data_IF_922259642584
#
_entry.id   IF_922259642584
#
_cell.length_a   1.000
_cell.length_b   1.000
_cell.length_c   1.000
_cell.angle_alpha   90.00
_cell.angle_beta   90.00
_cell.angle_gamma   90.00
#
_symmetry.space_group_name_H-M   'P 1'
#
loop_
_entity.id
_entity.type
_entity.pdbx_description
1 polymer ?
#
# COMPACT_ATOMS: atom_id res chain seq x y z
N UNK A 1 -5.20 -17.62 3.74
CA UNK A 1 -4.11 -17.73 5.11
C UNK A 1 -4.44 -18.99 5.69
N UNK A 2 -3.36 -19.74 5.24
CA UNK A 2 -3.01 -20.84 6.30
C UNK A 2 -2.30 -21.05 7.81
N UNK A 3 -2.65 -20.00 8.37
CA UNK A 3 -1.98 -19.97 9.85
C UNK A 3 -1.01 -21.34 10.29
N UNK A 4 -0.38 -21.23 11.44
CA UNK A 4 0.96 -22.00 11.45
C UNK A 4 0.44 -23.55 11.72
N UNK A 5 -0.78 -23.35 12.37
CA UNK A 5 -1.00 -25.06 12.50
C UNK A 5 -1.86 -25.43 11.49
N UNK A 6 -2.50 -24.96 10.73
CA UNK A 6 -3.03 -26.01 8.81
C UNK A 6 -1.40 -25.98 8.31
N UNK A 7 -0.91 -25.35 8.55
CA UNK A 7 0.75 -25.56 8.10
C UNK A 7 1.58 -26.54 8.39
N UNK A 8 1.12 -26.42 9.56
CA UNK A 8 2.14 -27.79 10.26
C UNK A 8 1.35 -29.00 10.16
N UNK A 9 0.19 -29.20 9.78
CA UNK A 9 -0.73 -30.23 9.80
C UNK A 9 -0.61 -30.85 8.23
N UNK A 10 -0.56 -29.74 7.08
CA UNK A 10 0.04 -29.70 6.37
C UNK A 10 1.35 -30.47 5.35
N UNK A 11 1.90 -30.33 6.41
CA UNK A 11 3.60 -30.78 5.91
C UNK A 11 3.80 -31.95 7.17
N UNK A 12 4.92 -32.98 6.81
CA UNK A 12 5.31 -33.65 7.55
C UNK A 12 6.50 -33.52 8.03
N UNK A 13 7.15 -32.71 7.65
CA UNK A 13 8.64 -31.88 7.83
C UNK A 13 8.57 -31.12 9.20
N UNK A 14 7.86 -30.36 9.38
CA UNK A 14 7.80 -29.62 10.68
C UNK A 14 6.47 -29.44 11.54
N UNK A 15 7.13 -29.65 12.99
CA UNK A 15 5.47 -29.33 13.40
C UNK A 15 5.55 -27.89 13.74
N UNK A 16 4.12 -27.33 14.82
CA UNK A 16 3.55 -26.10 15.19
C UNK A 16 4.82 -25.20 15.85
N UNK A 17 5.40 -25.98 16.88
CA UNK A 17 6.53 -25.06 17.24
C UNK A 17 8.07 -24.52 17.06
N UNK A 18 8.47 -25.85 16.01
CA UNK A 18 8.95 -25.08 14.75
C UNK A 18 8.85 -24.26 14.26
N UNK A 19 7.70 -23.62 13.09
CA UNK A 19 6.96 -22.95 12.93
C UNK A 19 6.64 -21.76 13.80
N UNK A 20 6.07 -21.63 14.68
CA UNK A 20 6.04 -20.82 15.65
C UNK A 20 7.47 -20.03 16.01
N UNK A 21 8.52 -20.70 16.43
CA UNK A 21 9.83 -20.08 16.76
C UNK A 21 10.05 -19.48 15.21
N UNK A 22 10.62 -20.27 14.36
CA UNK A 22 10.54 -19.54 13.09
C UNK A 22 9.45 -18.30 12.82
N UNK A 23 8.63 -18.28 12.56
CA UNK A 23 8.09 -17.18 12.56
C UNK A 23 7.97 -15.58 13.70
N UNK A 24 8.39 -16.35 14.96
CA UNK A 24 8.63 -15.13 15.96
C UNK A 24 9.90 -14.47 15.51
N UNK A 25 11.16 -15.50 15.30
CA UNK A 25 12.33 -14.92 15.36
C UNK A 25 12.62 -14.39 13.96
N UNK A 26 12.11 -14.53 12.75
CA UNK A 26 12.85 -14.71 11.75
C UNK A 26 12.26 -14.24 10.50
N UNK A 27 10.20 -14.23 10.94
CA UNK A 27 9.53 -13.81 9.44
C UNK A 27 9.04 -12.03 10.24
N UNK A 28 10.35 -11.04 9.86
CA UNK A 28 9.95 -9.74 10.52
C UNK A 28 9.60 -9.16 9.41
N UNK A 29 8.77 -7.79 9.29
CA UNK A 29 8.32 -7.00 8.55
C UNK A 29 9.51 -7.22 7.20
N UNK A 30 10.92 -6.37 7.65
CA UNK A 30 11.70 -6.05 6.74
C UNK A 30 12.28 -7.80 5.84
N UNK A 31 11.86 -8.98 6.37
CA UNK A 31 12.39 -9.85 5.80
C UNK A 31 11.55 -10.29 4.58
N UNK A 32 9.89 -10.21 5.08
CA UNK A 32 9.02 -10.23 4.05
C UNK A 32 8.94 -9.08 2.93
N UNK A 33 9.57 -8.29 3.38
CA UNK A 33 9.42 -7.22 2.13
C UNK A 33 10.85 -7.30 1.36
N UNK A 34 11.85 -7.84 1.87
CA UNK A 34 12.82 -8.47 0.81
C UNK A 34 12.50 -9.11 -0.28
N UNK A 35 11.28 -10.24 0.43
CA UNK A 35 11.21 -11.00 -0.08
C UNK A 35 10.65 -10.82 -1.44
N UNK A 36 9.21 -10.09 -0.97
CA UNK A 36 8.52 -9.33 -1.94
C UNK A 36 8.79 -8.97 -3.21
N UNK A 37 10.22 -7.75 -2.57
CA UNK A 37 11.07 -7.42 -4.09
C UNK A 37 11.73 -8.48 -4.34
N UNK A 38 12.37 -9.61 -4.18
CA UNK A 38 12.53 -10.70 -5.07
C UNK A 38 12.08 -11.05 -5.89
N UNK A 39 10.61 -11.35 -6.05
CA UNK A 39 9.63 -11.90 -6.37
C UNK A 39 8.88 -10.85 -7.15
N UNK A 40 8.39 -9.30 -7.01
CA UNK A 40 8.03 -8.60 -8.00
C UNK A 40 9.57 -8.41 -9.20
N UNK A 41 10.74 -8.16 -8.70
CA UNK A 41 12.06 -8.38 -9.54
C UNK A 41 11.84 -9.29 -11.09
N UNK A 42 11.62 -10.53 -9.95
CA UNK A 42 11.18 -11.90 -11.04
C UNK A 42 10.50 -11.25 -12.11
N UNK A 43 8.95 -11.39 -11.18
CA UNK A 43 7.81 -10.75 -12.17
C UNK A 43 8.25 -9.71 -13.38
N UNK A 44 8.85 -9.23 -12.91
CA UNK A 44 8.96 -7.90 -14.09
C UNK A 44 9.87 -8.19 -14.95
N UNK A 45 10.59 -9.91 -15.47
CA UNK A 45 11.58 -10.01 -16.15
C UNK A 45 10.40 -10.88 -17.44
N UNK A 46 9.36 -11.19 -16.64
CA UNK A 46 8.80 -12.23 -17.79
C UNK A 46 8.20 -10.83 -18.39
N UNK A 47 8.19 -11.77 -19.93
CA UNK A 47 7.32 -10.72 -21.05
C UNK A 47 5.89 -10.92 -20.94
N UNK A 48 5.14 -11.65 -19.80
CA UNK A 48 3.71 -11.18 -19.58
C UNK A 48 3.67 -9.86 -18.97
N UNK A 49 4.37 -9.41 -17.52
CA UNK A 49 4.56 -8.37 -17.09
C UNK A 49 4.39 -6.87 -17.94
N UNK A 50 5.18 -7.19 -19.18
CA UNK A 50 5.06 -6.22 -20.03
C UNK A 50 3.82 -5.65 -20.69
N UNK A 51 3.04 -6.73 -20.89
CA UNK A 51 1.68 -6.34 -21.89
C UNK A 51 0.53 -6.52 -20.93
N UNK A 52 1.30 -6.37 -19.42
CA UNK A 52 -0.07 -6.01 -18.50
C UNK A 52 0.26 -3.84 -18.37
N UNK A 53 1.29 -3.63 -18.35
CA UNK A 53 1.87 -2.19 -18.33
C UNK A 53 3.47 -2.14 -18.42
N UNK A 54 3.55 -0.60 -18.05
CA UNK A 54 5.30 -0.59 -18.62
C UNK A 54 5.62 -0.63 -16.86
N UNK A 55 5.12 -0.65 -15.60
CA UNK A 55 5.72 -0.04 -14.21
C UNK A 55 5.45 1.02 -14.09
N UNK A 56 4.79 2.10 -14.85
CA UNK A 56 5.03 3.41 -14.52
C UNK A 56 3.80 3.77 -13.69
N UNK A 57 2.92 2.87 -13.97
CA UNK A 57 1.51 3.47 -12.86
C UNK A 57 1.46 2.35 -11.75
N UNK A 58 0.96 2.51 -10.55
CA UNK A 58 0.72 2.19 -9.28
C UNK A 58 -0.65 2.97 -8.31
N UNK A 59 -0.96 1.81 -8.35
CA UNK A 59 -2.27 2.06 -7.41
C UNK A 59 -2.16 1.65 -5.38
N UNK A 60 -3.17 2.07 -5.28
CA UNK A 60 -2.74 1.37 -3.47
C UNK A 60 -4.51 2.04 -2.36
N UNK A 61 -3.90 0.93 -1.78
CA UNK A 61 -5.40 0.54 -1.14
C UNK A 61 -5.10 0.32 0.33
N UNK A 62 -5.79 0.71 1.45
CA UNK A 62 -5.89 0.19 2.87
C UNK A 62 -6.77 -1.16 3.12
N UNK A 63 -6.97 -2.54 3.10
CA UNK A 63 -7.74 -3.29 3.53
C UNK A 63 -7.17 -3.47 5.10
N UNK A 64 -8.32 -3.52 5.76
CA UNK A 64 -8.76 -3.73 7.13
C UNK A 64 -8.42 -5.04 7.68
N UNK A 65 -8.05 -5.26 8.86
CA UNK A 65 -7.90 -6.98 9.26
C UNK A 65 -8.66 -6.77 10.96
N UNK A 66 -9.10 -7.34 11.40
CA UNK A 66 -9.55 -7.56 12.49
C UNK A 66 -8.60 -8.39 12.92
N UNK A 67 -8.00 -8.17 14.33
CA UNK A 67 -7.15 -8.60 14.82
C UNK A 67 -7.55 -8.86 16.49
N UNK A 68 -7.12 -9.88 17.52
CA UNK A 68 -7.83 -10.35 18.26
C UNK A 68 -6.44 -10.34 19.55
N UNK A 69 -5.54 -9.77 18.90
CA UNK A 69 -4.43 -9.20 20.07
C UNK A 69 -3.19 -8.38 19.69
N UNK A 70 -2.32 -7.77 20.56
CA UNK A 70 -1.81 -6.92 20.76
C UNK A 70 -0.35 -7.59 19.50
N UNK A 71 -0.01 -6.77 18.75
CA UNK A 71 1.52 -7.05 17.40
C UNK A 71 1.95 -5.51 17.51
N UNK A 72 2.57 -5.70 16.63
CA UNK A 72 3.62 -4.17 16.22
C UNK A 72 2.70 -3.11 16.07
N UNK A 73 2.03 -3.47 15.32
CA UNK A 73 0.84 -2.08 15.50
C UNK A 73 0.04 -2.18 16.49
N UNK A 74 -0.55 -1.14 17.21
CA UNK A 74 -1.47 -0.90 18.44
C UNK A 74 -2.76 -1.06 17.72
N UNK A 75 -3.41 -2.01 17.99
CA UNK A 75 -4.99 -2.64 17.82
C UNK A 75 -5.76 -1.69 18.06
N UNK A 76 -5.94 -0.75 17.27
CA UNK A 76 -7.16 0.27 17.71
C UNK A 76 -8.64 0.33 16.57
N UNK A 77 -9.62 0.20 17.99
CA UNK A 77 -10.95 0.83 16.93
C UNK A 77 -11.38 1.90 16.58
N UNK A 78 -11.84 1.37 14.92
CA UNK A 78 -12.38 2.88 14.25
C UNK A 78 -13.50 2.23 13.78
N UNK A 79 -14.51 3.22 14.08
CA UNK A 79 -15.68 3.33 13.89
C UNK A 79 -16.63 2.80 12.89
N UNK A 80 -15.59 3.14 11.29
CA UNK A 80 -15.70 2.84 10.08
C UNK A 80 -15.89 1.21 10.14
N UNK A 81 -15.28 0.15 10.75
CA UNK A 81 -15.03 -1.08 10.78
C UNK A 81 -15.67 -1.57 12.07
N UNK A 82 -17.04 -0.87 12.36
CA UNK A 82 -17.45 -1.49 13.52
C UNK A 82 -16.81 -1.46 14.95
N UNK A 83 -16.61 -2.08 16.20
CA UNK A 83 -16.47 -2.16 17.32
C UNK A 83 -15.14 -3.28 17.37
N UNK A 84 -14.92 -3.80 16.39
CA UNK A 84 -13.72 -5.10 16.48
C UNK A 84 -12.31 -4.33 16.69
N UNK A 85 -11.37 -4.32 17.44
CA UNK A 85 -10.39 -3.55 17.10
C UNK A 85 -9.40 -4.25 15.86
N UNK A 86 -8.29 -3.58 15.49
CA UNK A 86 -8.03 -4.10 13.97
C UNK A 86 -6.55 -3.33 13.81
N UNK A 87 -6.48 -3.59 12.42
CA UNK A 87 -5.41 -2.69 11.55
C UNK A 87 -5.51 -2.57 10.48
N UNK A 88 -5.03 -1.98 9.48
CA UNK A 88 -5.24 -1.63 7.78
C UNK A 88 -3.43 -2.43 7.33
N UNK A 89 -3.80 -3.00 6.27
CA UNK A 89 -2.38 -3.65 5.27
C UNK A 89 -2.91 -3.04 4.12
N UNK A 90 -1.76 -1.37 4.10
CA UNK A 90 -1.96 -0.70 3.34
C UNK A 90 -0.91 -1.13 1.99
N UNK A 91 -1.42 -1.47 1.28
CA UNK A 91 -0.70 -2.22 0.08
C UNK A 91 -0.66 -1.46 -1.41
N UNK A 92 0.63 -1.42 -2.21
CA UNK A 92 1.13 -0.66 -3.74
C UNK A 92 1.05 -1.69 -4.65
N UNK A 93 0.35 -1.88 -5.70
CA UNK A 93 0.44 -2.27 -6.59
C UNK A 93 0.35 -2.06 -7.90
N UNK A 94 1.50 -2.05 -8.77
CA UNK A 94 2.08 -1.36 -9.74
C UNK A 94 1.05 -2.38 -11.14
N UNK A 95 0.96 -1.70 -12.30
CA UNK A 95 0.40 -2.11 -13.50
C UNK A 95 0.74 -2.82 -13.91
N UNK A 96 1.68 -3.61 -13.55
CA UNK A 96 2.13 -4.89 -14.08
C UNK A 96 1.34 -6.17 -12.51
N UNK A 97 -0.01 -5.70 -11.65
CA UNK A 97 -0.44 -6.66 -10.95
C UNK A 97 0.69 -7.15 -9.94
N UNK A 98 1.74 -6.30 -9.67
CA UNK A 98 2.91 -6.84 -9.07
C UNK A 98 2.15 -5.71 -7.51
N UNK A 99 2.42 -6.83 -6.49
CA UNK A 99 2.48 -5.69 -5.18
C UNK A 99 3.65 -5.48 -4.96
N UNK A 100 3.98 -4.78 -4.85
CA UNK A 100 5.57 -4.09 -4.17
C UNK A 100 5.82 -3.66 -3.23
N UNK A 101 4.74 -2.77 -2.40
CA UNK A 101 5.29 -2.47 -0.98
C UNK A 101 3.49 -3.09 0.34
N UNK A 102 3.54 -3.33 1.09
CA UNK A 102 2.50 -3.90 1.83
C UNK A 102 3.24 -2.85 3.33
N UNK A 103 2.76 -2.42 3.84
CA UNK A 103 2.72 -1.76 5.25
C UNK A 103 1.09 -2.04 6.38
N UNK A 104 1.59 -2.42 7.63
CA UNK A 104 0.69 -2.53 8.56
C UNK A 104 0.84 -0.96 9.13
N UNK A 105 -0.55 -0.47 9.19
CA UNK A 105 -0.62 0.77 9.91
C UNK A 105 -2.37 0.36 11.06
N UNK A 106 -1.84 1.69 11.57
CA UNK A 106 -3.03 1.83 12.50
C UNK A 106 -4.48 1.88 11.94
N UNK A 107 -5.45 1.20 12.26
CA UNK A 107 -6.94 1.01 11.48
C UNK A 107 -7.52 2.82 11.90
N UNK A 108 -6.64 3.86 12.65
CA UNK A 108 -7.52 5.33 12.84
C UNK A 108 -6.83 6.45 12.30
N UNK A 109 -5.32 5.70 11.76
CA UNK A 109 -4.71 6.88 10.86
C UNK A 109 -5.00 6.73 9.59
N UNK A 110 -4.86 7.89 8.94
CA UNK A 110 -4.98 8.79 8.05
C UNK A 110 -3.81 7.86 6.83
N UNK A 111 -4.56 7.57 5.38
CA UNK A 111 -3.49 6.66 4.59
C UNK A 111 -2.95 7.24 3.80
N UNK A 112 -3.05 8.81 3.51
CA UNK A 112 -2.07 9.53 2.65
C UNK A 112 -0.79 9.49 2.80
N UNK A 113 -0.18 9.62 4.12
CA UNK A 113 1.41 9.51 4.40
C UNK A 113 1.97 8.09 3.55
N UNK A 114 1.45 6.95 3.46
CA UNK A 114 1.42 5.96 3.34
C UNK A 114 1.86 5.61 2.11
N UNK A 115 1.01 6.79 0.99
CA UNK A 115 1.01 6.53 -0.23
C UNK A 115 2.74 7.13 -0.56
N UNK A 116 3.17 8.11 0.01
CA UNK A 116 4.89 8.39 -0.65
C UNK A 116 5.26 7.43 0.33
N UNK A 117 5.11 6.77 1.40
CA UNK A 117 6.06 5.98 2.13
C UNK A 117 6.73 4.89 0.92
N UNK A 118 5.50 4.11 0.45
CA UNK A 118 5.28 3.19 -0.38
C UNK A 118 6.05 2.84 -1.73
N UNK A 119 6.03 4.54 -1.81
CA UNK A 119 6.51 5.09 -3.63
C UNK A 119 8.19 5.70 -3.24
N UNK A 120 8.16 5.59 -2.17
CA UNK A 120 10.39 6.42 -1.81
C UNK A 120 11.23 5.53 -1.54
N UNK A 121 10.25 4.47 -0.60
CA UNK A 121 11.31 3.66 0.11
C UNK A 121 11.35 1.48 -0.87
N UNK A 122 10.55 1.96 -1.98
CA UNK A 122 11.33 1.12 -2.77
C UNK A 122 11.30 1.27 -4.14
N UNK A 123 12.30 0.31 -4.79
CA UNK A 123 12.89 0.70 -6.05
C UNK A 123 11.75 0.78 -7.02
N UNK A 124 10.88 0.05 -7.03
CA UNK A 124 9.78 0.04 -8.24
C UNK A 124 8.81 1.02 -8.19
N UNK A 125 8.88 1.46 -6.82
CA UNK A 125 8.01 2.85 -6.45
C UNK A 125 8.99 4.19 -6.87
N UNK A 126 10.07 3.87 -7.26
CA UNK A 126 10.90 5.07 -7.84
C UNK A 126 10.28 5.58 -8.98
N UNK A 127 9.99 3.93 -10.00
CA UNK A 127 9.79 4.29 -11.39
C UNK A 127 8.37 4.78 -12.00
N UNK A 128 7.41 4.67 -10.65
CA UNK A 128 6.23 4.85 -10.49
C UNK A 128 6.23 6.68 -11.24
N UNK A 129 5.57 7.19 -11.82
CA UNK A 129 4.97 8.56 -12.15
C UNK A 129 3.54 8.91 -12.17
N UNK A 130 2.44 7.64 -12.04
CA UNK A 130 0.90 8.14 -11.92
C UNK A 130 0.42 6.94 -10.53
N UNK A 131 0.47 7.89 -9.30
CA UNK A 131 -0.24 6.84 -8.23
C UNK A 131 -1.50 6.78 -8.03
N UNK A 132 -2.34 6.19 -8.09
CA UNK A 132 -4.21 6.20 -8.14
C UNK A 132 -4.07 5.45 -6.36
N UNK A 133 -5.05 6.33 -5.99
CA UNK A 133 -5.90 6.03 -4.98
C UNK A 133 -7.06 6.75 -4.70
N UNK A 134 -7.75 6.02 -3.79
CA UNK A 134 -9.13 6.22 -3.26
C UNK A 134 -9.05 7.82 -2.24
N UNK A 135 -10.27 7.82 -2.20
CA UNK A 135 -10.66 9.51 -1.39
C UNK A 135 -9.91 9.25 0.00
N UNK A 136 -9.81 8.16 0.40
CA UNK A 136 -9.00 8.59 1.84
C UNK A 136 -7.29 8.86 1.65
N UNK A 137 -6.69 8.88 0.75
CA UNK A 137 -5.70 9.27 0.49
C UNK A 137 -5.68 10.88 -0.08
N UNK A 138 -6.92 11.28 0.08
CA UNK A 138 -6.87 12.87 -0.71
C UNK A 138 -6.75 14.19 0.74
N UNK A 139 -5.52 14.65 0.36
CA UNK A 139 -5.11 15.96 1.50
C UNK A 139 -4.34 16.93 0.08
N UNK A 140 -4.61 18.59 0.70
CA UNK A 140 -3.86 19.39 -0.59
C UNK A 140 -2.59 19.01 -0.68
N UNK A 141 -1.67 18.74 1.08
CA UNK A 141 -0.45 18.57 1.32
C UNK A 141 -0.05 17.28 0.84
N UNK A 142 -0.57 16.47 0.59
CA UNK A 142 -0.01 15.43 -0.36
C UNK A 142 0.15 15.63 -2.02
N UNK A 143 -1.08 16.33 -2.43
CA UNK A 143 -0.37 16.79 -3.73
C UNK A 143 0.68 17.42 -4.04
N UNK A 144 0.82 18.79 -2.74
CA UNK A 144 1.72 19.63 -2.99
C UNK A 144 2.83 18.55 -3.06
N UNK A 145 3.35 17.61 -2.02
CA UNK A 145 4.74 16.60 -1.91
C UNK A 145 4.73 16.15 -2.91
N UNK A 146 4.01 14.89 -3.29
CA UNK A 146 3.60 14.55 -4.74
C UNK A 146 4.05 15.15 -5.90
N UNK A 147 3.90 16.26 -6.19
CA UNK A 147 4.32 17.11 -7.58
C UNK A 147 5.36 18.09 -7.04
N UNK A 148 6.04 17.93 -6.15
CA UNK A 148 7.65 18.04 -5.76
C UNK A 148 8.41 17.00 -5.93
N UNK A 149 7.54 16.00 -5.86
CA UNK A 149 8.50 14.91 -6.03
C UNK A 149 8.59 14.43 -7.21
N UNK A 150 7.76 14.96 -8.67
CA UNK A 150 7.87 13.86 -9.37
C UNK A 150 6.73 13.38 -9.81
N UNK A 151 5.59 12.78 -9.15
CA UNK A 151 4.74 11.84 -8.83
C UNK A 151 3.57 12.34 -9.22
N UNK A 152 2.41 12.22 -10.38
CA UNK A 152 1.51 12.55 -10.52
C UNK A 152 0.06 11.59 -9.38
N UNK A 153 -0.24 12.38 -8.81
CA UNK A 153 -1.26 11.96 -7.20
C UNK A 153 -2.63 12.06 -8.47
N UNK A 154 -3.26 10.82 -8.91
CA UNK A 154 -4.37 10.73 -9.22
C UNK A 154 -5.09 9.99 -8.48
N UNK A 155 -6.07 10.33 -7.85
CA UNK A 155 -7.33 10.39 -6.49
C UNK A 155 -8.49 10.28 -7.32
N UNK A 156 -9.02 9.29 -6.71
CA UNK A 156 -10.92 9.77 -6.93
C UNK A 156 -11.43 10.59 -5.65
N UNK A 157 -11.77 11.64 -6.66
CA UNK A 157 -12.20 12.31 -5.43
C UNK A 157 -13.83 11.75 -5.26
N UNK A 158 -14.20 12.30 -3.59
CA UNK A 158 -15.78 12.23 -3.69
C UNK A 158 -16.62 13.45 -3.65
N UNK A 159 -17.76 13.51 -4.07
CA UNK A 159 -18.23 14.92 -3.89
C UNK A 159 -17.14 16.33 -4.28
N UNK A 160 -17.05 15.99 -5.86
CA UNK A 160 -16.04 17.28 -6.75
C UNK A 160 -16.71 17.78 -6.77
N UNK A 161 -18.25 18.32 -6.99
CA UNK A 161 -18.56 19.98 -6.91
C UNK A 161 -18.84 20.41 -5.53
N UNK A 162 -18.18 20.30 -4.24
CA UNK A 162 -18.02 20.87 -3.23
C UNK A 162 -16.17 20.67 -2.92
N UNK A 163 -16.14 20.46 -3.97
CA UNK A 163 -14.24 20.67 -3.61
C UNK A 163 -13.66 22.34 -4.72
N UNK A 164 -12.77 22.37 -4.10
CA UNK A 164 -12.21 23.78 -4.34
C UNK A 164 -10.96 23.43 -5.10
N UNK A 165 -10.94 24.10 -6.12
CA UNK A 165 -9.58 24.37 -6.97
C UNK A 165 -8.47 25.17 -6.98
N UNK A 166 -7.81 25.58 -6.29
CA UNK A 166 -7.21 26.24 -6.14
C UNK A 166 -5.74 26.41 -7.28
N UNK A 167 -6.08 27.94 -7.98
CA UNK A 167 -4.78 28.59 -8.60
C UNK A 167 -3.92 29.68 -8.21
N UNK A 168 -2.78 29.56 -8.36
CA UNK A 168 -1.89 30.50 -8.39
C UNK A 168 -2.01 32.05 -9.19
N UNK A 169 -2.35 31.69 -10.42
CA UNK A 169 -2.56 32.50 -10.86
C UNK A 169 -4.14 32.83 -11.97
N UNK A 170 -5.02 33.81 -11.19
CA UNK A 170 -6.64 33.80 -11.42
C UNK A 170 -6.60 33.90 -12.97
N UNK A 171 -5.66 34.00 -13.56
CA UNK A 171 -5.99 34.12 -14.92
C UNK A 171 -5.74 32.97 -15.56
N UNK A 172 -5.20 32.31 -14.67
CA UNK A 172 -4.85 30.81 -15.87
C UNK A 172 -6.14 29.91 -15.44
N UNK A 173 -6.65 29.50 -16.95
CA UNK A 173 -7.52 28.75 -17.12
C UNK A 173 -7.88 26.96 -16.65
N UNK A 174 -8.51 26.41 -16.41
CA UNK A 174 -8.40 25.11 -15.55
C UNK A 174 -8.15 23.99 -16.92
N UNK A 175 -8.15 24.76 -17.91
CA UNK A 175 -7.75 24.08 -19.16
C UNK A 175 -6.27 24.10 -19.78
N UNK A 176 -5.28 25.16 -18.72
CA UNK A 176 -4.21 24.97 -18.70
C UNK A 176 -3.22 24.24 -18.05
N UNK A 177 -4.35 23.59 -17.27
CA UNK A 177 -3.75 22.92 -15.57
C UNK A 177 -3.69 21.28 -15.96
N UNK A 178 -4.05 21.26 -17.31
CA UNK A 178 -4.34 19.49 -18.19
C UNK A 178 -3.53 19.55 -19.09
#
# INVERSE_FOLDING_TARGET
>A
NLGLRKMAEATNTHDYWQLSRLARWHVESEAMNQALAIVVAAQGKLPMSRVWGMGTSASSDGQFFPTARHGEVMNMVNAKYGSVPGLKAYTHVSDQFAPFACQSIPATVSEAPYILDGLLMNEVGRHVREQYADTAGFTDHLFGASSLLGYNLVLRIRDLPSKRLYVFNPDTTPRDCL
#
